data_IF_486924812399
#
_entry.id   IF_486924812399
#
_cell.length_a   1.000
_cell.length_b   1.000
_cell.length_c   1.000
_cell.angle_alpha   90.00
_cell.angle_beta   90.00
_cell.angle_gamma   90.00
#
_symmetry.space_group_name_H-M   'P 1'
#
loop_
_entity.id
_entity.type
_entity.pdbx_description
1 polymer ?
#
# COMPACT_ATOMS: atom_id res chain seq x y z
N UNK A 1 4.74 -3.38 17.08
CA UNK A 1 5.78 -2.28 16.97
C UNK A 1 6.28 -1.90 15.67
N UNK A 2 5.38 -0.62 15.75
CA UNK A 2 5.72 -0.13 14.30
C UNK A 2 7.17 0.91 14.17
N UNK A 3 8.17 1.02 13.67
CA UNK A 3 9.38 1.41 13.08
C UNK A 3 9.23 2.48 12.66
N UNK A 4 9.06 3.68 13.11
CA UNK A 4 8.71 4.91 12.95
C UNK A 4 10.54 5.69 12.60
N UNK A 5 11.43 5.26 11.36
CA UNK A 5 12.74 5.86 11.60
C UNK A 5 12.15 7.23 11.09
N UNK A 6 12.25 8.32 11.88
CA UNK A 6 12.87 10.17 12.16
C UNK A 6 13.92 10.14 11.08
N UNK A 7 13.36 10.56 9.70
CA UNK A 7 14.35 11.28 8.51
C UNK A 7 13.22 12.74 8.36
N UNK A 8 13.39 13.59 8.79
CA UNK A 8 11.98 14.42 9.21
C UNK A 8 12.88 15.56 8.80
N UNK A 9 12.68 16.84 8.20
CA UNK A 9 12.15 18.49 8.52
C UNK A 9 11.21 18.63 9.19
N UNK A 10 11.21 19.60 9.69
CA UNK A 10 10.36 19.68 10.95
C UNK A 10 8.85 19.78 10.34
N UNK A 11 8.01 18.96 11.09
CA UNK A 11 6.69 18.59 10.78
C UNK A 11 6.27 17.64 9.46
N UNK A 12 7.20 16.58 9.52
CA UNK A 12 7.10 15.26 8.29
C UNK A 12 7.26 14.20 9.79
N UNK A 13 5.90 13.17 9.29
CA UNK A 13 5.62 12.05 10.17
C UNK A 13 5.98 10.73 8.73
N UNK A 14 7.11 9.56 8.58
CA UNK A 14 6.72 8.89 7.52
C UNK A 14 6.67 7.16 8.45
N UNK A 15 5.88 6.66 7.42
CA UNK A 15 5.55 5.57 7.95
C UNK A 15 6.06 4.18 6.91
N UNK A 16 6.42 3.17 7.34
CA UNK A 16 6.74 2.35 5.88
C UNK A 16 5.64 1.61 5.87
N UNK A 17 5.49 1.49 4.87
CA UNK A 17 4.08 0.03 4.23
C UNK A 17 4.90 -1.41 3.80
N UNK A 18 4.61 -2.08 4.75
CA UNK A 18 5.07 -3.31 3.98
C UNK A 18 4.03 -4.55 3.30
N UNK A 19 4.72 -4.58 1.95
CA UNK A 19 3.81 -4.56 0.58
C UNK A 19 4.27 -6.28 0.30
N UNK A 20 5.14 -7.04 0.82
CA UNK A 20 5.45 -8.21 0.82
C UNK A 20 4.36 -9.35 1.40
N UNK A 21 3.60 -9.02 2.28
CA UNK A 21 2.72 -9.79 2.54
C UNK A 21 1.00 -10.00 2.15
N UNK A 22 1.23 -8.75 0.99
CA UNK A 22 0.15 -8.73 0.31
C UNK A 22 -0.68 -10.06 -0.46
N UNK A 23 -1.68 -10.30 -0.66
CA UNK A 23 -2.34 -11.35 -1.58
C UNK A 23 -2.49 -11.28 -2.71
N UNK A 24 -1.71 -12.01 -3.80
CA UNK A 24 -2.29 -11.38 -5.25
C UNK A 24 -3.71 -11.38 -5.15
N UNK A 25 -3.96 -9.84 -6.07
CA UNK A 25 -4.50 -9.00 -6.43
C UNK A 25 -5.55 -10.06 -6.93
N UNK A 26 -7.32 -10.03 -6.17
CA UNK A 26 -8.22 -10.57 -6.94
C UNK A 26 -9.82 -9.77 -6.99
N UNK A 27 -10.16 -9.95 -7.88
CA UNK A 27 -11.25 -8.61 -8.00
C UNK A 27 -12.12 -9.65 -7.49
N UNK A 28 -12.35 -10.37 -7.04
CA UNK A 28 -13.64 -11.27 -6.76
C UNK A 28 -13.37 -10.71 -5.01
N UNK A 29 -12.58 -10.63 -4.62
CA UNK A 29 -12.09 -10.68 -3.19
C UNK A 29 -12.40 -9.55 -2.66
N UNK A 30 -13.63 -9.07 -2.36
CA UNK A 30 -14.30 -7.60 -2.33
C UNK A 30 -14.76 -7.58 -1.01
N UNK A 31 -15.31 -6.45 -0.13
CA UNK A 31 -16.25 -6.29 1.04
C UNK A 31 -17.32 -7.31 1.16
N UNK A 32 -17.85 -8.35 2.18
CA UNK A 32 -16.92 -8.24 3.31
C UNK A 32 -15.98 -9.43 2.96
N UNK A 33 -15.45 -9.66 2.44
CA UNK A 33 -14.31 -11.17 2.02
C UNK A 33 -13.06 -11.00 1.71
N UNK A 34 -12.80 -8.73 1.74
CA UNK A 34 -11.45 -8.65 1.53
C UNK A 34 -10.13 -8.74 2.44
N UNK A 35 -9.32 -9.73 2.11
CA UNK A 35 -8.34 -9.47 2.99
C UNK A 35 -7.78 -8.55 4.25
N UNK A 36 -7.26 -8.86 5.10
CA UNK A 36 -6.78 -8.46 6.41
C UNK A 36 -5.70 -7.15 6.06
N UNK A 37 -4.83 -7.50 5.24
CA UNK A 37 -3.82 -7.00 4.86
C UNK A 37 -3.90 -6.04 4.41
N UNK A 38 -5.16 -6.07 3.10
CA UNK A 38 -5.61 -5.51 2.11
C UNK A 38 -6.13 -4.02 2.50
N UNK A 39 -7.00 -4.35 3.73
CA UNK A 39 -7.90 -3.43 4.56
C UNK A 39 -7.18 -2.64 5.26
N UNK A 40 -5.67 -3.25 6.19
CA UNK A 40 -4.81 -2.89 7.04
C UNK A 40 -3.95 -1.26 5.64
N UNK A 41 -3.63 -1.72 4.49
CA UNK A 41 -2.88 -1.15 3.17
C UNK A 41 -4.57 0.28 3.05
N UNK A 42 -5.54 -0.10 2.99
CA UNK A 42 -5.95 0.74 2.48
C UNK A 42 -6.45 1.77 3.88
N UNK A 43 -6.50 1.81 4.67
CA UNK A 43 -6.58 2.26 6.31
C UNK A 43 -5.38 3.26 6.26
N UNK A 44 -4.12 2.55 5.93
CA UNK A 44 -2.77 3.61 5.70
C UNK A 44 -2.78 4.67 4.82
N UNK A 45 -3.43 4.17 3.74
CA UNK A 45 -3.34 4.90 2.43
C UNK A 45 -4.02 6.43 2.57
N UNK A 46 -5.27 5.91 3.42
CA UNK A 46 -6.50 6.76 3.60
C UNK A 46 -5.95 7.76 4.98
N UNK A 47 -5.24 7.00 5.34
CA UNK A 47 -4.64 8.45 6.68
C UNK A 47 -3.92 9.75 6.29
N UNK A 48 -2.97 8.95 4.99
CA UNK A 48 -2.05 9.45 4.71
C UNK A 48 -1.90 10.51 3.31
N UNK A 49 -1.05 11.59 3.86
CA UNK A 49 -1.38 13.26 3.09
C UNK A 49 -0.91 12.91 1.86
N UNK A 50 0.45 12.17 2.08
CA UNK A 50 1.09 11.97 0.64
C UNK A 50 1.96 10.46 0.81
N UNK A 51 1.60 10.09 -0.78
CA UNK A 51 2.59 8.55 -1.12
C UNK A 51 3.83 8.84 -1.70
N UNK A 52 4.69 8.03 -0.44
CA UNK A 52 6.52 8.12 -1.69
C UNK A 52 6.69 6.53 -1.63
N UNK A 53 6.85 6.79 -3.05
CA UNK A 53 7.14 5.39 -3.87
C UNK A 53 8.69 5.20 -4.10
N UNK A 54 9.48 4.05 -3.18
CA UNK A 54 10.80 3.94 -3.66
C UNK A 54 11.09 2.31 -4.11
N UNK A 55 11.56 2.45 -5.63
CA UNK A 55 11.61 0.89 -5.83
C UNK A 55 12.87 0.95 -6.73
N UNK A 56 12.95 -0.34 -7.28
CA UNK A 56 13.73 -0.41 -7.83
C UNK A 56 13.36 -0.80 -9.46
N UNK A 57 13.91 -0.56 -10.68
CA UNK A 57 13.08 -1.27 -12.45
C UNK A 57 13.77 -2.28 -12.09
N UNK A 58 12.91 -3.48 -12.84
CA UNK A 58 12.32 -4.42 -12.53
C UNK A 58 11.89 -4.85 -14.09
N UNK A 59 12.78 -5.21 -14.88
CA UNK A 59 12.92 -5.70 -16.32
C UNK A 59 12.41 -4.48 -17.53
N UNK A 60 13.01 -3.15 -17.23
CA UNK A 60 12.41 -1.63 -17.49
C UNK A 60 10.65 -1.04 -16.79
N UNK A 61 10.32 -1.91 -15.99
CA UNK A 61 9.31 -1.59 -15.20
C UNK A 61 9.50 -1.72 -14.06
N UNK A 62 8.38 -1.53 -12.75
CA UNK A 62 8.28 -1.64 -12.05
C UNK A 62 7.85 -3.28 -10.95
N UNK A 63 8.58 -3.55 -9.65
CA UNK A 63 8.30 -4.56 -9.50
C UNK A 63 6.90 -5.26 -9.53
N UNK A 64 6.43 -6.39 -9.48
CA UNK A 64 5.34 -6.91 -9.40
C UNK A 64 4.68 -6.90 -7.71
N UNK A 65 5.05 -6.72 -6.82
CA UNK A 65 4.88 -6.60 -5.58
C UNK A 65 4.33 -5.43 -5.70
N UNK A 66 4.77 -4.39 -6.28
CA UNK A 66 4.73 -2.73 -5.75
C UNK A 66 3.26 -3.19 -7.09
N UNK A 67 3.46 -3.37 -8.45
CA UNK A 67 2.00 -3.32 -9.04
C UNK A 67 1.32 -4.24 -8.30
N UNK A 68 0.88 -5.51 -7.53
CA UNK A 68 0.01 -5.89 -6.89
C UNK A 68 -0.09 -4.91 -5.55
N UNK A 69 0.59 -4.23 -5.10
CA UNK A 69 0.09 -3.57 -3.99
C UNK A 69 -1.31 -2.31 -4.30
N UNK A 70 -0.60 -1.37 -5.88
CA UNK A 70 -1.62 -0.45 -6.30
C UNK A 70 -2.69 -0.92 -7.09
N UNK A 71 -2.70 -2.14 -7.34
CA UNK A 71 -4.33 -2.78 -7.90
C UNK A 71 -5.31 -2.79 -6.82
N UNK A 72 -4.63 -3.27 -5.88
CA UNK A 72 -5.74 -3.51 -4.76
C UNK A 72 -6.62 -1.82 -4.62
N UNK A 73 -5.57 -1.27 -4.02
CA UNK A 73 -6.74 0.49 -4.28
C UNK A 73 -6.88 0.97 -5.32
N UNK A 74 -6.92 0.36 -6.53
CA UNK A 74 -7.26 1.00 -8.01
C UNK A 74 -8.35 1.16 -8.15
N UNK A 75 -9.45 0.32 -7.73
CA UNK A 75 -11.02 0.77 -7.83
C UNK A 75 -11.27 1.86 -7.19
N UNK A 76 -12.40 2.41 -7.27
CA UNK A 76 -13.03 3.87 -6.68
C UNK A 76 -13.13 3.26 -5.23
N UNK A 77 -13.40 3.71 -4.00
CA UNK A 77 -13.64 4.00 -2.85
C UNK A 77 -15.05 3.29 -2.72
N UNK A 78 -15.97 3.86 -3.62
CA UNK A 78 -17.03 3.33 -3.49
C UNK A 78 -17.39 1.87 -3.92
N UNK A 79 -16.16 1.05 -4.26
CA UNK A 79 -16.55 -0.38 -4.79
C UNK A 79 -15.71 -1.29 -4.24
N UNK A 80 -15.28 -0.48 -2.91
CA UNK A 80 -14.10 -1.38 -1.54
C UNK A 80 -15.34 -2.25 -0.85
#
# INVERSE_FOLDING_TARGET
>A
MSTSQKASRKNTDIKFLDIGHLPLYNEDLKAPDEPLEVQQLRKELQEADAILISTCQYNFSISPALKNAIDWPSVGVNEW
#
